data_IF_049838483420
#
_entry.id   IF_049838483420
#
_cell.length_a   1.000
_cell.length_b   1.000
_cell.length_c   1.000
_cell.angle_alpha   90.00
_cell.angle_beta   90.00
_cell.angle_gamma   90.00
#
_symmetry.space_group_name_H-M   'P 1'
#
loop_
_entity.id
_entity.type
_entity.pdbx_description
1 polymer ?
#
# COMPACT_ATOMS: atom_id res chain seq x y z
N UNK A 1 10.58 -18.58 25.62
CA UNK A 1 11.01 -16.59 25.25
C UNK A 1 11.49 -16.66 23.65
N UNK A 2 10.68 -16.96 22.62
CA UNK A 2 11.43 -17.16 21.15
C UNK A 2 11.70 -15.14 21.28
N UNK A 3 12.80 -14.67 20.55
CA UNK A 3 12.96 -13.74 20.72
C UNK A 3 12.37 -12.78 19.79
N UNK A 4 11.84 -11.54 20.04
CA UNK A 4 11.24 -10.06 19.25
C UNK A 4 12.15 -10.65 17.61
N UNK A 5 11.06 -10.86 16.92
CA UNK A 5 12.45 -11.23 15.62
C UNK A 5 12.91 -10.08 15.00
N UNK A 6 14.33 -9.99 14.84
CA UNK A 6 14.73 -9.06 14.35
C UNK A 6 14.05 -8.85 13.33
N UNK A 7 13.80 -7.45 12.81
CA UNK A 7 13.55 -7.71 11.05
C UNK A 7 14.55 -7.90 10.41
N UNK A 8 13.75 -8.37 9.49
CA UNK A 8 14.76 -9.27 8.42
C UNK A 8 14.41 -8.66 6.82
N UNK A 9 15.36 -7.75 6.33
CA UNK A 9 15.50 -7.26 5.15
C UNK A 9 14.34 -8.19 4.14
N UNK A 10 13.47 -7.82 3.65
CA UNK A 10 12.40 -8.28 2.77
C UNK A 10 12.86 -8.75 1.21
N UNK A 11 12.66 -9.95 0.86
CA UNK A 11 13.06 -10.18 -0.58
C UNK A 11 13.13 -9.28 -1.67
N UNK A 12 14.22 -9.42 -2.02
CA UNK A 12 14.33 -8.66 -3.82
C UNK A 12 13.24 -8.65 -4.55
N UNK A 13 12.97 -7.41 -4.52
CA UNK A 13 11.61 -6.98 -5.78
C UNK A 13 11.89 -5.68 -5.98
N UNK A 14 10.69 -5.14 -7.22
CA UNK A 14 10.58 -4.28 -7.65
C UNK A 14 8.86 -3.62 -7.23
N UNK A 15 9.17 -2.52 -6.81
CA UNK A 15 8.04 -1.57 -6.46
C UNK A 15 7.66 -0.46 -7.37
N UNK A 16 6.14 -1.03 -8.29
CA UNK A 16 5.63 0.25 -9.09
C UNK A 16 4.39 1.18 -8.19
N UNK A 17 4.83 2.07 -8.03
CA UNK A 17 3.66 2.98 -8.08
C UNK A 17 2.92 3.42 -9.11
N UNK A 18 1.45 3.49 -9.15
CA UNK A 18 0.64 4.01 -10.21
C UNK A 18 0.64 5.13 -9.36
N UNK A 19 0.33 6.32 -10.58
CA UNK A 19 0.27 7.67 -9.92
C UNK A 19 1.07 8.28 -9.47
N UNK A 20 2.29 7.93 -9.57
CA UNK A 20 3.24 7.94 -8.67
C UNK A 20 3.65 9.84 -8.73
N UNK A 21 3.16 10.53 -9.42
CA UNK A 21 3.14 11.84 -9.24
C UNK A 21 1.89 12.69 -8.30
N UNK A 22 1.55 11.73 -7.68
CA UNK A 22 0.30 12.06 -6.65
C UNK A 22 0.78 12.73 -5.28
N UNK A 23 -0.19 13.46 -4.89
CA UNK A 23 0.29 13.59 -3.48
C UNK A 23 0.50 12.41 -2.60
N UNK A 24 -0.58 11.15 -2.79
CA UNK A 24 -0.54 10.28 -1.75
C UNK A 24 1.04 9.85 -1.82
N UNK A 25 1.70 9.75 -2.73
CA UNK A 25 3.06 9.06 -3.22
C UNK A 25 4.19 9.72 -2.38
N UNK A 26 4.03 11.42 -2.66
CA UNK A 26 4.52 12.44 -2.00
C UNK A 26 5.04 12.41 -0.26
N UNK A 27 3.91 12.49 -0.05
CA UNK A 27 3.42 13.05 1.71
C UNK A 27 3.56 11.33 2.42
N UNK A 28 3.17 9.66 1.90
CA UNK A 28 2.93 8.70 3.07
C UNK A 28 3.78 7.68 2.23
N UNK A 29 4.11 7.31 0.58
CA UNK A 29 4.68 6.14 0.22
C UNK A 29 6.11 6.70 0.09
N UNK A 30 6.77 8.13 -0.18
CA UNK A 30 8.04 8.33 -0.24
C UNK A 30 8.67 8.44 0.86
N UNK A 31 8.51 9.20 1.64
CA UNK A 31 8.72 9.18 3.12
C UNK A 31 9.15 7.73 3.88
N UNK A 32 7.87 6.93 3.84
CA UNK A 32 7.85 5.22 4.42
C UNK A 32 8.73 4.65 3.91
N UNK A 33 9.09 4.55 2.28
CA UNK A 33 9.88 3.95 1.87
C UNK A 33 11.33 4.43 1.96
N UNK A 34 11.49 5.81 2.39
CA UNK A 34 12.97 6.72 2.33
C UNK A 34 13.52 5.85 4.36
N UNK A 35 12.09 5.85 4.95
CA UNK A 35 12.41 5.25 6.12
C UNK A 35 12.67 3.53 5.91
N UNK A 36 12.22 3.04 5.61
CA UNK A 36 12.80 1.82 5.31
C UNK A 36 14.01 1.50 5.04
N UNK A 37 14.53 2.76 4.05
CA UNK A 37 16.05 2.54 3.59
C UNK A 37 16.94 2.99 4.57
N UNK A 38 16.83 3.88 5.27
CA UNK A 38 17.08 4.49 6.14
C UNK A 38 17.68 3.41 7.70
N UNK A 39 16.83 2.56 7.90
CA UNK A 39 16.55 1.63 8.69
C UNK A 39 17.04 0.45 8.58
N UNK A 40 17.93 0.07 7.09
CA UNK A 40 18.10 -1.18 6.49
C UNK A 40 17.12 -2.54 6.38
N UNK A 41 15.63 -1.57 6.12
CA UNK A 41 14.40 -2.89 6.56
C UNK A 41 13.76 -3.11 4.50
N UNK A 42 14.46 -2.03 3.68
CA UNK A 42 14.81 -2.46 2.31
C UNK A 42 15.52 -3.26 1.93
N UNK A 43 15.53 -4.51 0.78
CA UNK A 43 16.38 -4.72 0.37
C UNK A 43 17.17 -3.98 -0.31
N UNK A 44 18.69 -4.83 -0.51
CA UNK A 44 19.49 -4.18 -1.54
C UNK A 44 19.20 -4.40 -2.51
N UNK A 45 18.59 -5.24 -3.18
CA UNK A 45 17.85 -5.69 -4.39
C UNK A 45 16.53 -5.05 -4.27
N UNK A 46 16.41 -3.57 -4.89
CA UNK A 46 15.34 -2.77 -4.71
C UNK A 46 15.36 -1.98 -5.84
N UNK A 47 14.12 -1.62 -6.24
CA UNK A 47 13.77 -0.28 -6.81
C UNK A 47 12.55 -0.34 -7.22
N UNK A 48 12.31 1.03 -7.56
CA UNK A 48 10.88 1.95 -7.87
C UNK A 48 10.76 2.37 -9.17
N UNK A 49 9.42 2.23 -9.98
CA UNK A 49 9.33 2.09 -11.20
C UNK A 49 7.78 3.34 -10.91
N UNK A 50 7.86 4.28 -11.13
CA UNK A 50 6.68 5.32 -11.09
C UNK A 50 5.77 5.17 -12.81
N UNK A 51 4.97 5.13 -12.54
CA UNK A 51 3.92 5.17 -13.59
C UNK A 51 2.47 6.58 -13.08
N UNK A 52 2.84 7.04 -14.45
CA UNK A 52 1.41 8.15 -14.31
C UNK A 52 1.65 9.03 -16.07
N UNK A 53 0.47 9.79 -15.56
CA UNK A 53 0.53 9.85 -17.54
C UNK A 53 1.11 11.19 -17.45
N UNK A 54 1.49 12.39 -16.52
CA UNK A 54 2.23 13.28 -16.91
C UNK A 54 3.50 13.03 -17.80
N UNK A 55 3.86 13.17 -19.13
CA UNK A 55 5.32 13.06 -19.63
C UNK A 55 6.40 13.62 -18.57
N UNK A 56 7.14 13.07 -17.82
CA UNK A 56 8.28 13.56 -17.38
C UNK A 56 9.69 12.77 -17.80
N UNK A 57 10.70 13.30 -17.67
CA UNK A 57 12.28 12.15 -17.57
C UNK A 57 12.39 11.68 -15.91
N UNK A 58 13.06 10.99 -16.10
CA UNK A 58 13.81 9.77 -14.98
C UNK A 58 13.99 11.25 -13.96
N UNK A 59 15.16 11.78 -14.17
CA UNK A 59 15.87 13.18 -13.88
C UNK A 59 14.73 14.05 -13.23
N UNK A 60 13.69 14.59 -13.62
CA UNK A 60 12.92 15.54 -13.00
C UNK A 60 12.23 14.68 -12.37
N UNK A 61 11.81 13.70 -12.38
CA UNK A 61 10.86 13.15 -11.38
C UNK A 61 11.78 12.67 -10.15
N UNK A 62 12.77 12.09 -10.08
CA UNK A 62 13.68 11.90 -9.18
C UNK A 62 14.13 13.31 -7.63
N UNK A 63 14.05 14.77 -8.98
CA UNK A 63 14.51 15.65 -8.61
C UNK A 63 13.16 16.03 -7.58
N UNK A 64 11.79 15.74 -8.71
CA UNK A 64 10.35 16.34 -7.58
C UNK A 64 10.19 15.23 -6.35
N UNK A 65 10.96 14.16 -6.48
CA UNK A 65 10.63 13.06 -5.08
C UNK A 65 11.89 14.09 -4.16
N UNK A 66 13.42 14.31 -4.67
CA UNK A 66 13.94 14.98 -3.81
C UNK A 66 13.76 16.41 -2.82
N UNK A 67 12.84 16.77 -3.77
CA UNK A 67 12.13 18.40 -3.19
C UNK A 67 11.40 17.88 -2.21
N UNK A 68 10.11 16.73 -2.47
CA UNK A 68 9.14 16.34 -1.48
C UNK A 68 9.66 15.20 -0.26
N UNK A 69 10.58 14.79 -0.24
CA UNK A 69 11.51 14.25 0.73
C UNK A 69 11.82 15.17 1.66
N UNK A 70 12.11 16.20 1.15
CA UNK A 70 12.73 17.93 1.91
C UNK A 70 11.71 18.17 2.42
N UNK A 71 10.99 18.26 1.94
CA UNK A 71 9.61 19.35 2.47
C UNK A 71 8.99 18.52 3.46
N UNK A 72 8.86 17.54 3.23
CA UNK A 72 6.97 16.05 3.85
C UNK A 72 8.11 14.80 4.66
N UNK A 73 9.13 14.48 4.44
CA UNK A 73 10.04 13.65 4.79
C UNK A 73 10.42 13.88 6.35
N UNK A 74 10.15 12.75 7.16
CA UNK A 74 9.65 12.11 9.00
C UNK A 74 11.03 12.94 9.47
N UNK A 75 12.17 12.87 8.89
CA UNK A 75 13.26 12.50 9.15
C UNK A 75 14.16 13.13 8.60
N UNK A 76 15.54 13.85 8.60
CA UNK A 76 16.75 14.98 8.18
C UNK A 76 16.78 13.36 7.22
N UNK A 77 17.13 13.98 5.54
CA UNK A 77 17.59 13.66 4.35
C UNK A 77 18.98 13.35 4.46
N UNK A 78 19.54 12.15 4.37
CA UNK A 78 21.46 11.73 4.60
C UNK A 78 21.54 11.58 2.79
N UNK A 79 22.21 13.28 2.55
CA UNK A 79 22.60 12.91 0.83
C UNK A 79 23.31 12.05 0.43
N UNK A 80 24.25 10.99 1.36
CA UNK A 80 24.14 9.24 0.48
C UNK A 80 23.60 8.63 0.10
N UNK A 81 22.70 8.49 1.47
CA UNK A 81 21.48 7.47 1.22
C UNK A 81 20.49 7.77 0.11
N UNK A 82 20.23 9.24 0.19
CA UNK A 82 18.85 10.03 -1.05
C UNK A 82 19.90 9.40 -2.19
N UNK A 83 21.64 9.93 -2.18
CA UNK A 83 22.07 9.55 -3.95
C UNK A 83 22.00 8.07 -4.42
N UNK A 84 22.00 7.43 -3.72
CA UNK A 84 22.24 5.55 -3.74
C UNK A 84 20.72 5.55 -4.46
N UNK A 85 19.51 6.23 -2.88
CA UNK A 85 18.06 5.57 -3.41
C UNK A 85 17.58 5.77 -4.63
N UNK A 86 17.71 7.46 -4.58
CA UNK A 86 17.14 7.99 -6.28
C UNK A 86 17.47 7.37 -7.55
N UNK A 87 18.76 6.85 -7.35
CA UNK A 87 19.47 6.32 -8.40
C UNK A 87 18.53 4.36 -9.12
N UNK A 88 18.29 4.06 -8.21
CA UNK A 88 16.91 3.01 -7.55
C UNK A 88 15.97 3.05 -8.88
N UNK A 89 15.14 4.69 -8.59
CA UNK A 89 13.78 5.14 -9.22
C UNK A 89 13.91 5.21 -10.82
N UNK A 90 13.12 4.54 -11.67
CA UNK A 90 12.31 4.98 -12.90
C UNK A 90 11.23 5.41 -13.16
N UNK A 91 10.76 6.37 -14.71
CA UNK A 91 9.48 6.67 -14.51
C UNK A 91 9.15 6.17 -15.61
N UNK A 92 7.81 5.62 -16.13
CA UNK A 92 7.40 5.47 -17.25
C UNK A 92 5.98 6.45 -17.25
N UNK A 93 6.34 7.14 -18.29
CA UNK A 93 5.02 8.27 -18.63
C UNK A 93 3.86 7.49 -19.43
N UNK A 94 2.20 7.11 -18.92
CA UNK A 94 1.50 6.47 -19.84
C UNK A 94 0.34 6.74 -19.39
N UNK A 95 -1.12 6.09 -20.11
CA UNK A 95 -2.18 6.32 -19.83
C UNK A 95 -2.35 4.79 -18.79
N UNK A 96 -3.13 4.94 -18.32
CA UNK A 96 -3.70 4.01 -17.26
C UNK A 96 -4.82 2.75 -17.77
N UNK A 97 -5.44 2.90 -18.99
CA UNK A 97 -6.19 2.83 -20.25
C UNK A 97 -5.44 2.11 -21.62
N UNK A 98 -4.12 2.48 -21.55
CA UNK A 98 -3.42 2.08 -22.84
C UNK A 98 -2.63 0.91 -22.71
N UNK A 99 -2.37 -0.26 -23.50
CA UNK A 99 -1.71 -1.59 -23.47
C UNK A 99 -0.26 -1.06 -23.45
N UNK A 100 0.10 0.15 -24.14
CA UNK A 100 1.29 0.33 -24.85
C UNK A 100 2.42 0.96 -23.31
N UNK A 101 1.55 1.26 -22.52
CA UNK A 101 1.74 2.08 -21.09
C UNK A 101 2.15 0.78 -20.15
N UNK A 102 1.94 -0.54 -20.70
CA UNK A 102 1.76 -1.85 -19.74
C UNK A 102 3.28 -2.64 -20.59
N UNK A 103 3.32 -2.39 -22.14
CA UNK A 103 4.37 -2.76 -22.56
C UNK A 103 5.74 -1.88 -21.98
N UNK A 104 5.63 -0.70 -22.33
CA UNK A 104 7.00 0.34 -21.51
C UNK A 104 7.08 -0.75 -20.33
N UNK A 105 5.94 -0.47 -19.27
CA UNK A 105 6.49 -1.00 -18.03
C UNK A 105 6.72 -2.61 -17.84
N UNK A 106 6.62 -3.13 -18.83
CA UNK A 106 7.76 -4.55 -18.89
C UNK A 106 9.01 -4.67 -19.34
N UNK A 107 8.98 -3.54 -20.24
CA UNK A 107 10.83 -3.24 -20.55
C UNK A 107 10.82 -2.36 -19.58
N UNK A 108 10.67 -1.59 -18.33
CA UNK A 108 11.36 -0.84 -17.13
C UNK A 108 11.87 -2.16 -16.27
N UNK A 109 10.44 -2.78 -16.05
CA UNK A 109 10.58 -4.19 -15.06
C UNK A 109 11.80 -5.40 -15.66
N UNK A 110 11.97 -5.65 -16.64
CA UNK A 110 13.42 -6.60 -17.17
C UNK A 110 14.66 -5.65 -17.28
N UNK A 111 14.09 -4.40 -17.69
CA UNK A 111 15.81 -3.30 -17.33
C UNK A 111 16.36 -3.31 -15.82
N UNK A 112 14.87 -3.40 -14.85
CA UNK A 112 15.25 -2.81 -13.41
C UNK A 112 16.06 -4.55 -12.89
N UNK A 113 15.36 -5.85 -13.27
CA UNK A 113 15.80 -6.99 -12.72
C UNK A 113 17.17 -7.33 -13.21
N UNK A 114 17.47 -6.65 -14.41
CA UNK A 114 18.83 -6.84 -14.91
C UNK A 114 20.07 -6.15 -13.83
N UNK A 115 19.62 -5.02 -13.94
CA UNK A 115 20.28 -3.39 -13.09
C UNK A 115 20.79 -4.03 -11.45
N UNK A 116 19.19 -4.11 -10.89
CA UNK A 116 19.16 -4.24 -9.13
C UNK A 116 18.98 -5.70 -9.09
N UNK A 117 18.79 -7.34 -9.50
CA UNK A 117 18.80 -8.01 -9.34
C UNK A 117 17.27 -8.53 -8.39
N UNK A 118 16.35 -7.77 -9.01
CA UNK A 118 15.32 -7.83 -8.00
C UNK A 118 14.70 -9.10 -8.01
N UNK A 119 15.28 -10.10 -8.63
CA UNK A 119 14.43 -11.52 -8.49
C UNK A 119 13.34 -11.94 -9.41
N UNK A 120 13.45 -10.65 -10.17
CA UNK A 120 11.64 -10.71 -10.74
C UNK A 120 10.72 -10.39 -9.88
N UNK A 121 10.39 -10.23 -8.74
CA UNK A 121 9.42 -9.87 -7.90
C UNK A 121 8.72 -8.86 -8.02
N UNK A 122 7.39 -8.16 -8.05
CA UNK A 122 7.13 -7.17 -8.29
C UNK A 122 5.66 -6.97 -7.33
N UNK A 123 5.58 -5.75 -6.34
CA UNK A 123 4.98 -5.04 -5.56
C UNK A 123 4.01 -3.50 -6.93
N UNK A 124 2.90 -3.83 -7.40
CA UNK A 124 2.25 -2.64 -7.60
C UNK A 124 1.37 -1.81 -6.63
N UNK A 125 1.84 -0.76 -6.61
CA UNK A 125 0.97 0.07 -5.36
C UNK A 125 -0.11 0.91 -6.42
N UNK A 126 -1.45 0.81 -6.28
CA UNK A 126 -2.42 2.04 -6.96
C UNK A 126 -2.67 2.73 -6.48
N UNK A 127 -1.82 3.91 -6.24
CA UNK A 127 -2.26 5.48 -5.74
C UNK A 127 -2.78 6.29 -6.62
N UNK A 128 -3.73 5.76 -7.34
CA UNK A 128 -5.10 6.51 -8.06
C UNK A 128 -6.44 6.49 -7.36
N UNK A 129 -6.75 7.32 -8.73
CA UNK A 129 -8.32 7.30 -8.29
C UNK A 129 -8.83 5.81 -8.30
N UNK A 130 -9.92 5.41 -7.94
CA UNK A 130 -10.96 4.19 -7.64
C UNK A 130 -11.32 3.53 -9.10
N UNK A 131 -11.67 4.28 -9.57
CA UNK A 131 -11.77 4.01 -11.04
C UNK A 131 -11.38 3.64 -11.76
N UNK A 132 -10.01 3.43 -11.54
CA UNK A 132 -8.42 3.12 -12.63
C UNK A 132 -8.54 1.73 -11.75
N UNK A 133 -8.91 1.34 -10.68
CA UNK A 133 -8.19 0.04 -9.99
C UNK A 133 -8.85 -1.21 -10.88
N UNK A 134 -10.01 -1.34 -11.57
CA UNK A 134 -10.04 -2.50 -12.38
C UNK A 134 -9.66 -2.41 -13.48
N UNK A 135 -9.32 -1.31 -13.96
CA UNK A 135 -8.65 -1.46 -15.49
C UNK A 135 -7.37 -1.59 -15.82
N UNK A 136 -6.55 -1.10 -14.46
CA UNK A 136 -5.14 -1.44 -13.89
C UNK A 136 -4.92 -2.68 -14.19
N UNK A 137 -5.42 -3.69 -13.26
CA UNK A 137 -6.34 -5.05 -12.81
C UNK A 137 -5.62 -5.52 -14.12
N UNK A 138 -7.02 -5.30 -15.11
CA UNK A 138 -7.05 -5.97 -16.76
C UNK A 138 -5.91 -5.90 -16.99
N UNK A 139 -5.43 -4.99 -17.33
CA UNK A 139 -3.93 -4.42 -18.02
C UNK A 139 -2.77 -5.33 -17.90
N UNK A 140 -2.53 -4.95 -16.18
CA UNK A 140 -1.74 -5.79 -15.76
C UNK A 140 -1.76 -7.39 -16.28
N UNK A 141 -3.06 -8.10 -15.96
CA UNK A 141 -3.09 -9.43 -16.53
C UNK A 141 -3.25 -9.70 -17.61
N UNK A 142 -3.55 -8.93 -18.64
CA UNK A 142 -3.10 -8.85 -19.90
C UNK A 142 -2.20 -8.77 -20.50
N UNK A 143 -1.40 -8.17 -20.17
CA UNK A 143 0.16 -8.16 -20.57
C UNK A 143 1.09 -8.91 -19.90
N UNK A 144 0.35 -9.93 -19.04
CA UNK A 144 1.32 -11.00 -18.59
C UNK A 144 2.48 -10.23 -17.23
N UNK A 145 1.62 -9.40 -17.00
CA UNK A 145 2.46 -8.81 -15.64
C UNK A 145 2.20 -9.15 -13.63
N UNK A 146 1.14 -10.18 -14.31
CA UNK A 146 0.40 -10.50 -12.96
C UNK A 146 0.73 -11.66 -12.59
N UNK A 147 1.42 -12.83 -13.55
CA UNK A 147 2.22 -14.21 -13.81
C UNK A 147 2.83 -14.46 -12.50
N UNK A 148 2.72 -15.31 -11.77
CA UNK A 148 3.48 -16.13 -10.84
C UNK A 148 4.36 -17.04 -11.54
N UNK A 149 5.49 -16.90 -12.05
CA UNK A 149 6.01 -18.10 -12.55
C UNK A 149 7.48 -18.32 -12.14
N UNK A 150 7.92 -19.45 -12.17
CA UNK A 150 9.32 -19.83 -11.35
C UNK A 150 9.55 -18.70 -10.26
N UNK A 151 8.60 -18.58 -9.27
CA UNK A 151 9.52 -18.77 -8.09
C UNK A 151 8.96 -17.33 -7.60
N UNK A 152 8.28 -16.43 -9.16
CA UNK A 152 7.90 -15.16 -8.46
C UNK A 152 6.93 -14.65 -8.36
N UNK A 153 7.06 -14.22 -7.08
CA UNK A 153 5.36 -13.25 -6.80
C UNK A 153 5.07 -12.23 -7.52
N UNK A 154 3.63 -11.40 -7.34
CA UNK A 154 3.38 -10.72 -8.00
C UNK A 154 2.09 -9.95 -6.80
N UNK A 155 2.24 -9.31 -6.08
CA UNK A 155 1.10 -8.43 -5.24
C UNK A 155 1.07 -7.45 -5.93
N UNK A 156 -0.21 -6.93 -5.30
CA UNK A 156 -1.22 -5.92 -5.79
C UNK A 156 -1.69 -4.70 -4.90
N UNK A 157 -1.02 -3.53 -4.32
CA UNK A 157 -1.86 -3.34 -3.34
C UNK A 157 -2.74 -2.45 -3.87
N UNK A 158 -4.29 -1.70 -3.33
CA UNK A 158 -5.26 -1.24 -3.38
C UNK A 158 -5.23 -0.12 -2.68
N UNK A 159 -5.77 1.05 -2.53
CA UNK A 159 -6.31 1.80 -1.93
C UNK A 159 -7.79 1.77 -1.58
N UNK A 160 -8.30 2.82 -0.58
CA UNK A 160 -10.05 2.51 -0.15
C UNK A 160 -9.65 4.07 -1.16
N UNK A 161 -11.38 4.06 -1.70
CA UNK A 161 -12.74 3.04 -1.61
C UNK A 161 -12.89 1.91 -2.45
N UNK A 162 -13.22 0.93 -1.38
CA UNK A 162 -13.64 -0.45 -2.70
C UNK A 162 -14.60 -0.85 -2.73
N UNK A 163 -15.26 0.36 -3.57
CA UNK A 163 -16.76 0.21 -4.20
C UNK A 163 -17.16 1.83 -2.94
N UNK A 164 -18.48 2.10 -3.35
CA UNK A 164 -19.96 2.93 -2.29
C UNK A 164 -20.77 2.32 -2.07
N UNK A 165 -21.12 0.96 -2.05
CA UNK A 165 -22.20 0.02 -1.50
C UNK A 165 -21.74 -1.18 -1.97
N UNK A 166 -22.55 -2.09 -1.53
CA UNK A 166 -22.32 -3.84 -1.37
C UNK A 166 -22.33 -4.04 -2.80
N UNK A 167 -22.68 -3.86 -4.36
CA UNK A 167 -23.04 -3.95 -5.14
C UNK A 167 -22.13 -4.13 -6.12
N UNK A 168 -21.36 -2.70 -5.89
CA UNK A 168 -20.37 -1.44 -6.43
C UNK A 168 -18.82 -2.74 -5.98
N UNK A 169 -18.75 -3.28 -4.33
CA UNK A 169 -17.92 -3.38 -4.18
C UNK A 169 -17.57 -5.00 -4.22
N UNK A 170 -18.46 -5.73 -4.71
CA UNK A 170 -18.72 -6.91 -5.07
C UNK A 170 -18.33 -6.78 -6.67
N UNK A 171 -18.82 -6.33 -7.42
CA UNK A 171 -18.35 -5.41 -8.82
C UNK A 171 -16.82 -5.40 -8.60
N UNK A 172 -16.29 -4.61 -8.24
CA UNK A 172 -14.91 -4.38 -8.22
C UNK A 172 -14.21 -5.29 -7.22
N UNK A 173 -14.76 -6.35 -6.49
CA UNK A 173 -13.92 -7.33 -6.49
C UNK A 173 -14.10 -8.70 -7.37
N UNK A 174 -15.00 -8.73 -7.95
CA UNK A 174 -15.19 -9.94 -8.94
C UNK A 174 -13.87 -9.58 -9.92
N UNK A 175 -14.01 -8.33 -10.18
CA UNK A 175 -13.06 -7.23 -11.70
C UNK A 175 -11.65 -7.46 -11.02
N UNK A 176 -11.06 -7.59 -10.10
CA UNK A 176 -10.02 -7.34 -9.30
C UNK A 176 -9.87 -9.20 -9.33
N UNK A 177 -10.84 -9.84 -8.99
CA UNK A 177 -10.22 -11.81 -8.82
C UNK A 177 -10.04 -12.56 -10.45
N UNK A 178 -11.14 -11.40 -11.09
CA UNK A 178 -10.91 -11.76 -11.97
C UNK A 178 -8.88 -11.81 -13.12
N UNK A 179 -8.68 -11.30 -12.51
CA UNK A 179 -7.22 -10.54 -12.83
C UNK A 179 -6.32 -11.00 -12.28
N UNK A 180 -6.18 -11.63 -10.90
CA UNK A 180 -5.37 -12.32 -10.01
C UNK A 180 -5.70 -12.86 -8.97
N UNK A 181 -5.34 -13.60 -8.42
CA UNK A 181 -5.93 -14.98 -7.27
C UNK A 181 -5.94 -13.78 -5.99
N UNK A 182 -6.29 -14.04 -5.05
CA UNK A 182 -6.65 -13.45 -3.33
C UNK A 182 -5.84 -13.08 -2.79
N UNK A 183 -4.67 -14.12 -2.95
CA UNK A 183 -3.40 -13.78 -2.10
C UNK A 183 -2.39 -12.70 -2.61
N UNK A 184 -2.72 -12.42 -3.86
CA UNK A 184 -2.15 -11.41 -5.06
C UNK A 184 -2.57 -10.19 -4.19
N UNK A 185 -3.69 -10.02 -3.75
CA UNK A 185 -4.67 -8.59 -3.45
C UNK A 185 -4.26 -7.98 -1.97
N UNK A 186 -3.59 -7.02 -1.80
CA UNK A 186 -3.43 -6.25 -0.59
C UNK A 186 -4.07 -5.04 -0.26
N UNK A 187 -5.34 -5.35 0.23
CA UNK A 187 -6.68 -3.84 0.49
C UNK A 187 -5.75 -3.05 1.62
N UNK A 188 -5.61 -1.79 1.47
CA UNK A 188 -4.99 -1.62 2.53
C UNK A 188 -6.25 -0.81 3.02
N UNK A 189 -6.12 -0.42 4.58
CA UNK A 189 -6.34 0.21 5.87
C UNK A 189 -5.44 0.29 6.64
N UNK A 190 -5.12 1.69 6.57
CA UNK A 190 -4.11 2.26 7.38
C UNK A 190 -4.25 1.83 8.95
N UNK A 191 -5.18 2.28 9.44
CA UNK A 191 -5.62 1.87 10.66
C UNK A 191 -5.01 0.45 11.40
N UNK A 192 -4.98 -0.79 10.46
CA UNK A 192 -4.38 -2.04 10.38
C UNK A 192 -2.92 -1.95 11.03
N UNK A 193 -1.91 -0.70 10.39
CA UNK A 193 -0.90 -0.29 10.23
C UNK A 193 -0.30 0.07 11.82
N UNK A 194 -1.49 0.56 12.60
CA UNK A 194 -1.01 1.30 13.86
C UNK A 194 -0.51 0.66 14.94
N UNK A 195 0.38 1.03 15.75
CA UNK A 195 0.94 -0.22 16.81
C UNK A 195 0.25 -0.30 17.46
N UNK A 196 -0.75 0.44 18.03
CA UNK A 196 -2.48 0.31 19.16
C UNK A 196 -3.13 -0.85 18.46
N UNK A 197 -3.16 -1.00 16.89
CA UNK A 197 -4.12 -2.07 16.72
C UNK A 197 -3.58 -3.17 16.48
N UNK A 198 -2.38 -3.15 15.92
CA UNK A 198 -1.83 -4.22 16.02
C UNK A 198 -1.45 -5.34 17.29
N UNK A 199 -1.64 -4.45 18.37
CA UNK A 199 -0.75 -4.92 19.81
C UNK A 199 -2.43 -5.31 20.43
N UNK A 200 -3.16 -4.70 19.73
CA UNK A 200 -4.93 -5.60 20.27
C UNK A 200 -4.51 -7.10 19.86
N UNK A 201 -4.05 -7.91 19.09
CA UNK A 201 -4.41 -9.22 19.13
C UNK A 201 -3.14 -9.75 20.25
N UNK A 202 -2.03 -9.17 20.48
CA UNK A 202 -0.84 -9.75 21.46
C UNK A 202 -1.50 -9.55 22.74
N UNK A 203 -2.44 -8.25 23.04
CA UNK A 203 -2.95 -7.83 24.20
C UNK A 203 -3.95 -9.22 24.63
N UNK A 204 -4.40 -9.29 23.49
CA UNK A 204 -5.89 -10.48 23.80
C UNK A 204 -5.73 -11.71 24.13
N UNK A 205 -4.62 -12.68 23.08
CA UNK A 205 -4.26 -13.88 23.03
C UNK A 205 -3.02 -13.71 23.71
N UNK A 206 -2.23 -13.40 23.61
CA UNK A 206 -0.82 -13.22 24.27
C UNK A 206 -0.93 -13.21 25.98
N UNK A 207 -2.18 -13.15 26.80
CA UNK A 207 -2.28 -12.96 27.66
C UNK A 207 -3.40 -13.66 28.50
N UNK A 208 -2.76 -14.94 29.26
CA UNK A 208 -3.67 -15.63 30.28
C UNK A 208 -4.66 -14.99 31.15
N UNK A 209 -4.21 -13.77 31.26
CA UNK A 209 -5.28 -13.07 32.43
C UNK A 209 -6.54 -12.49 31.21
N UNK A 210 -6.09 -12.34 30.01
CA UNK A 210 -7.24 -11.38 29.33
C UNK A 210 -8.06 -12.28 28.74
N UNK A 211 -7.87 -13.28 28.40
CA UNK A 211 -8.27 -14.41 27.19
C UNK A 211 -9.32 -14.67 28.45
N UNK A 212 -9.56 -15.43 29.77
CA UNK A 212 -10.57 -15.75 30.09
C UNK A 212 -11.76 -14.70 30.67
N UNK A 213 -11.40 -13.82 30.53
CA UNK A 213 -12.12 -12.27 30.27
C UNK A 213 -12.81 -11.99 30.09
N UNK A 214 -12.45 -12.05 28.19
CA UNK A 214 -12.38 -11.24 27.21
C UNK A 214 -13.91 -11.65 26.42
N UNK A 215 -14.72 -12.00 27.35
CA UNK A 215 -16.58 -12.08 26.72
C UNK A 215 -17.48 -11.67 27.45
N UNK A 216 -18.45 -11.52 27.10
CA UNK A 216 -20.38 -11.19 28.16
C UNK A 216 -20.36 -11.58 29.10
N UNK A 217 -19.41 -12.63 29.48
CA UNK A 217 -19.83 -12.87 31.61
C UNK A 217 -19.44 -11.72 31.96
N UNK A 218 -17.81 -11.03 31.58
CA UNK A 218 -17.10 -10.08 32.45
C UNK A 218 -16.88 -8.81 31.60
N UNK A 219 -17.71 -8.45 30.44
CA UNK A 219 -17.46 -7.37 29.64
C UNK A 219 -18.80 -6.74 29.47
N UNK A 220 -19.02 -5.59 29.76
CA UNK A 220 -20.12 -5.16 30.38
C UNK A 220 -21.05 -4.40 28.78
N UNK A 221 -19.65 -3.49 28.12
CA UNK A 221 -19.70 -3.06 26.87
C UNK A 221 -18.40 -2.85 26.15
N UNK A 222 -18.33 -2.55 24.69
CA UNK A 222 -17.03 -1.89 23.92
C UNK A 222 -17.19 -0.48 23.85
N UNK A 223 -16.62 0.34 23.41
CA UNK A 223 -16.86 1.46 22.96
C UNK A 223 -15.46 1.94 22.05
N UNK A 224 -16.20 2.10 21.21
CA UNK A 224 -15.09 2.80 19.72
C UNK A 224 -15.44 3.70 19.45
N UNK A 225 -14.29 4.92 19.65
CA UNK A 225 -14.53 6.18 19.42
C UNK A 225 -13.06 6.92 18.30
N UNK A 226 -13.82 7.41 17.16
CA UNK A 226 -12.87 8.09 16.43
C UNK A 226 -13.11 9.85 16.59
N UNK A 227 -12.06 10.60 17.08
CA UNK A 227 -12.49 12.02 17.16
C UNK A 227 -11.89 12.53 16.06
N UNK A 228 -11.83 13.34 15.29
CA UNK A 228 -11.30 14.28 14.73
C UNK A 228 -11.45 16.06 14.98
N UNK A 229 -10.36 17.06 14.83
CA UNK A 229 -10.27 17.83 15.47
C UNK A 229 -10.72 19.17 14.30
N UNK A 230 -10.18 18.11 13.22
CA UNK A 230 -10.24 19.07 11.91
C UNK A 230 -11.49 18.77 11.07
N UNK A 231 -12.17 19.99 10.25
CA UNK A 231 -12.89 19.60 9.50
C UNK A 231 -13.35 19.30 8.38
N UNK A 232 -14.09 19.79 7.51
CA UNK A 232 -14.08 18.93 6.29
C UNK A 232 -13.09 19.43 5.12
N UNK A 233 -12.46 20.30 5.60
CA UNK A 233 -11.42 21.08 4.64
C UNK A 233 -12.06 21.34 3.21
N UNK A 234 -10.50 21.38 2.75
CA UNK A 234 -10.47 20.75 0.77
C UNK A 234 -11.03 19.75 0.23
N UNK A 235 -11.98 18.73 1.56
CA UNK A 235 -12.12 17.21 0.72
C UNK A 235 -13.90 17.35 0.64
N UNK A 236 -14.45 18.47 0.79
CA UNK A 236 -16.35 18.72 0.73
C UNK A 236 -16.64 17.85 -0.47
N UNK A 237 -16.42 17.99 -1.57
CA UNK A 237 -16.86 16.54 -2.32
C UNK A 237 -17.20 15.93 -2.31
N UNK A 238 -15.86 15.31 -1.78
CA UNK A 238 -15.50 14.11 -1.38
C UNK A 238 -16.40 13.48 -0.07
N UNK A 239 -16.72 14.13 1.18
CA UNK A 239 -16.95 14.22 2.05
C UNK A 239 -18.46 13.85 2.29
N UNK A 240 -19.30 14.75 0.99
CA UNK A 240 -20.46 15.17 0.82
C UNK A 240 -21.44 13.98 0.28
N UNK A 241 -20.35 12.98 -0.47
CA UNK A 241 -20.87 11.75 -0.94
C UNK A 241 -20.51 10.44 0.06
N UNK A 242 -19.45 10.36 0.66
CA UNK A 242 -18.94 9.55 1.59
C UNK A 242 -19.87 9.68 3.20
N UNK A 243 -19.47 10.59 3.12
CA UNK A 243 -20.16 10.42 4.84
C UNK A 243 -19.09 10.09 6.01
N UNK A 244 -19.57 10.71 7.09
CA UNK A 244 -18.83 9.96 8.44
C UNK A 244 -18.83 8.12 8.03
N UNK A 245 -20.02 7.94 7.99
CA UNK A 245 -20.01 6.46 7.83
C UNK A 245 -19.11 5.60 6.95
N UNK A 246 -19.06 6.13 5.69
CA UNK A 246 -18.16 5.18 4.52
C UNK A 246 -17.02 5.93 4.70
N UNK A 247 -16.17 7.55 5.56
CA UNK A 247 -14.92 7.76 5.34
C UNK A 247 -14.17 6.96 6.69
N UNK A 248 -14.97 6.73 7.73
CA UNK A 248 -14.47 5.89 8.81
C UNK A 248 -14.98 4.58 9.54
N UNK A 249 -16.47 4.71 9.46
CA UNK A 249 -16.87 3.85 10.48
C UNK A 249 -16.82 2.59 9.16
N UNK A 250 -17.00 2.15 8.26
CA UNK A 250 -17.40 0.86 7.64
C UNK A 250 -16.10 0.35 6.95
N UNK A 251 -14.65 0.93 7.50
CA UNK A 251 -13.50 1.21 7.33
C UNK A 251 -12.68 0.63 8.58
N UNK A 252 -11.96 1.19 8.75
CA UNK A 252 -11.07 2.05 10.54
C UNK A 252 -12.02 1.11 11.43
N UNK A 253 -13.15 1.18 11.69
CA UNK A 253 -13.78 0.94 13.27
C UNK A 253 -14.49 -0.25 13.09
N UNK A 254 -14.93 -0.38 11.60
CA UNK A 254 -15.58 -2.19 11.52
C UNK A 254 -14.32 -3.24 11.58
N UNK A 255 -12.80 -2.80 11.04
CA UNK A 255 -11.47 -3.62 11.78
C UNK A 255 -11.39 -3.62 12.87
N UNK A 256 -11.13 -2.56 13.66
CA UNK A 256 -10.83 -2.70 15.17
C UNK A 256 -11.84 -3.07 15.65
N UNK A 257 -13.53 -3.27 15.43
CA UNK A 257 -14.26 -4.21 15.85
C UNK A 257 -13.93 -5.93 15.77
N UNK A 258 -13.30 -5.67 14.30
CA UNK A 258 -12.75 -7.32 14.15
C UNK A 258 -12.30 -7.42 14.64
N UNK A 259 -11.01 -7.20 14.99
CA UNK A 259 -10.22 -7.84 16.31
C UNK A 259 -10.00 -7.82 17.65
N UNK A 260 -11.42 -7.11 17.89
CA UNK A 260 -11.78 -7.08 18.93
C UNK A 260 -12.52 -8.14 19.32
N UNK A 261 -13.36 -8.52 18.46
CA UNK A 261 -14.71 -9.60 18.40
C UNK A 261 -13.94 -10.90 18.14
N UNK A 262 -12.95 -11.04 17.40
CA UNK A 262 -12.69 -12.31 16.95
C UNK A 262 -12.24 -13.02 18.09
N UNK A 263 -12.68 -14.58 17.34
CA UNK A 263 -12.28 -15.64 18.09
C UNK A 263 -10.53 -15.53 18.15
N UNK A 264 -9.88 -16.47 18.65
CA UNK A 264 -8.60 -16.75 18.44
C UNK A 264 -8.49 -17.67 17.51
N UNK A 265 -7.21 -17.71 16.94
CA UNK A 265 -6.83 -17.93 15.68
C UNK A 265 -6.62 -19.17 15.85
N UNK A 266 -7.11 -20.17 14.93
CA UNK A 266 -6.34 -21.61 14.74
C UNK A 266 -4.72 -22.19 14.47
#
# INVERSE_FOLDING_TARGET
MDACPIPQAAEPCALVIFGASGDLTKRKLLPSLYNLASYHLLPADFSIIGVARRPLSDEVFREQLGKALAELGTQPVDPNLWTRFRGRICYCAGEFDKPETYNKLKEALTASEKQFKTSGNVVFYLSVQPDYFATIAKHLSEAGLLAEEGGRWRRVIIEKPFGHDLDSARTLNKQLTSAMKEHQIYRIDHYLGKETAQNLLVFRLGNAIFEPIWNRRYVDHVQLTVAEKIGVEGRGAFYESAGAFRDVMQNHMFMLLALIAMEPPT
#
